data_IF_065144532603
#
_entry.id   IF_065144532603
#
_cell.length_a   1.000
_cell.length_b   1.000
_cell.length_c   1.000
_cell.angle_alpha   90.00
_cell.angle_beta   90.00
_cell.angle_gamma   90.00
#
_symmetry.space_group_name_H-M   'P 1'
#
loop_
_entity.id
_entity.type
_entity.pdbx_description
1 polymer ?
#
# COMPACT_ATOMS: atom_id res chain seq x y z
N UNK A 1 -53.11 36.16 -1.78
CA UNK A 1 -53.03 35.80 -0.73
C UNK A 1 -52.89 34.48 0.23
N UNK A 2 -53.75 33.71 0.30
CA UNK A 2 -53.40 31.83 0.54
C UNK A 2 -52.25 31.23 -0.66
N UNK A 3 -52.35 31.29 -1.59
CA UNK A 3 -51.18 31.14 -2.53
C UNK A 3 -49.80 31.53 -2.32
N UNK A 4 -49.46 32.45 -1.24
CA UNK A 4 -48.48 33.18 -1.04
C UNK A 4 -47.92 32.35 0.19
N UNK A 5 -48.82 31.37 0.78
CA UNK A 5 -48.75 31.14 2.41
C UNK A 5 -48.20 29.76 1.95
N UNK A 6 -48.90 29.10 0.82
CA UNK A 6 -48.42 27.60 0.91
C UNK A 6 -46.64 27.65 -0.31
N UNK A 7 -47.02 28.87 -0.69
CA UNK A 7 -45.28 28.65 -1.62
C UNK A 7 -43.97 28.93 -0.56
N UNK A 8 -44.34 29.49 0.82
CA UNK A 8 -43.41 29.99 1.74
C UNK A 8 -43.20 28.51 2.51
N UNK A 9 -44.17 27.84 2.76
CA UNK A 9 -44.11 27.08 3.70
C UNK A 9 -43.43 25.46 2.76
N UNK A 10 -43.75 25.75 1.72
CA UNK A 10 -43.16 24.39 0.88
C UNK A 10 -41.44 24.48 0.69
N UNK A 11 -41.10 26.23 0.25
CA UNK A 11 -39.65 26.53 0.36
C UNK A 11 -39.28 26.35 1.91
N UNK A 12 -39.49 26.74 3.06
CA UNK A 12 -39.23 26.48 4.35
C UNK A 12 -39.26 25.08 5.06
N UNK A 13 -39.97 23.93 4.27
CA UNK A 13 -39.90 22.36 4.26
C UNK A 13 -38.61 21.96 3.55
N UNK A 14 -38.39 22.52 2.45
CA UNK A 14 -37.28 21.92 1.61
C UNK A 14 -36.03 22.75 1.84
N UNK A 15 -35.51 23.49 2.58
CA UNK A 15 -35.03 24.15 3.03
C UNK A 15 -33.89 23.43 4.73
N UNK A 16 -35.50 23.19 5.38
CA UNK A 16 -35.11 21.90 6.51
C UNK A 16 -34.83 20.56 5.75
N UNK A 17 -34.99 20.16 4.96
CA UNK A 17 -34.64 18.43 4.73
C UNK A 17 -33.58 18.97 3.86
N UNK A 18 -32.94 19.75 3.46
CA UNK A 18 -31.83 20.06 2.70
C UNK A 18 -30.61 20.63 3.42
N UNK A 19 -30.86 21.23 4.85
CA UNK A 19 -30.12 21.27 5.89
C UNK A 19 -29.37 20.01 7.05
N UNK A 20 -30.87 19.14 7.02
CA UNK A 20 -30.93 17.54 7.31
C UNK A 20 -29.86 16.50 7.26
N UNK A 21 -29.78 16.87 5.35
CA UNK A 21 -29.45 16.53 4.81
C UNK A 21 -27.55 16.25 4.40
N UNK A 22 -27.55 17.75 4.79
CA UNK A 22 -26.03 18.29 5.03
C UNK A 22 -25.42 17.94 6.45
N UNK A 23 -26.33 17.83 6.96
CA UNK A 23 -25.99 17.17 8.28
C UNK A 23 -25.37 15.89 8.52
N UNK A 24 -26.46 14.89 7.92
CA UNK A 24 -26.33 13.65 7.81
C UNK A 24 -25.08 13.18 6.68
N UNK A 25 -24.73 13.88 5.67
CA UNK A 25 -23.91 13.61 4.68
C UNK A 25 -22.37 14.02 5.52
N UNK A 26 -22.36 15.52 6.01
CA UNK A 26 -21.50 15.85 6.87
C UNK A 26 -21.04 14.76 8.29
N UNK A 27 -22.27 13.82 9.06
CA UNK A 27 -21.74 12.91 10.00
C UNK A 27 -20.88 11.65 9.02
N UNK A 28 -21.39 11.31 7.90
CA UNK A 28 -21.02 10.41 6.68
C UNK A 28 -19.37 10.59 6.56
N UNK A 29 -19.39 12.19 6.14
CA UNK A 29 -18.12 11.89 5.84
C UNK A 29 -17.15 11.75 6.93
N UNK A 30 -17.33 12.09 8.31
CA UNK A 30 -16.57 12.41 8.95
C UNK A 30 -16.17 11.13 9.73
N UNK A 31 -16.97 10.04 9.12
CA UNK A 31 -16.90 8.44 9.94
C UNK A 31 -16.27 7.77 8.63
N UNK A 32 -16.30 7.53 7.05
CA UNK A 32 -15.26 7.59 6.46
C UNK A 32 -14.05 8.10 6.47
N UNK A 33 -13.93 9.39 6.71
CA UNK A 33 -12.45 10.10 6.87
C UNK A 33 -11.64 9.18 8.30
N UNK A 34 -12.86 9.39 9.34
CA UNK A 34 -12.10 8.05 10.56
C UNK A 34 -11.39 6.88 10.23
N UNK A 35 -12.51 6.26 9.59
CA UNK A 35 -12.18 4.43 8.90
C UNK A 35 -11.39 4.76 8.09
N UNK A 36 -11.14 5.91 7.03
CA UNK A 36 -9.50 5.99 5.70
C UNK A 36 -8.58 5.64 6.61
N UNK A 37 -8.69 6.56 7.91
CA UNK A 37 -7.30 7.36 8.42
C UNK A 37 -6.74 6.11 9.97
N UNK A 38 -7.73 4.88 10.05
CA UNK A 38 -7.39 3.68 10.79
C UNK A 38 -6.95 2.65 10.00
N UNK A 39 -7.36 2.72 8.94
CA UNK A 39 -6.73 1.96 7.65
C UNK A 39 -5.43 1.97 6.98
N UNK A 40 -4.97 3.68 6.74
CA UNK A 40 -3.87 3.74 6.69
C UNK A 40 -3.15 3.44 7.22
N UNK A 41 -2.77 3.95 8.66
CA UNK A 41 -2.68 3.68 10.21
C UNK A 41 -2.13 1.86 10.37
N UNK A 42 -3.16 0.94 9.99
CA UNK A 42 -3.45 -0.11 9.47
C UNK A 42 -2.74 -1.07 8.78
N UNK A 43 -2.30 -0.08 7.20
CA UNK A 43 -1.70 -0.15 6.41
C UNK A 43 -0.06 -0.17 6.71
N UNK A 44 0.57 -2.26 6.78
CA UNK A 44 1.60 -1.83 6.92
C UNK A 44 2.31 -1.24 5.55
N UNK A 45 3.63 -0.92 5.48
CA UNK A 45 4.54 -0.79 4.59
C UNK A 45 4.79 -1.83 3.56
N UNK A 46 3.85 -2.12 2.65
CA UNK A 46 5.38 -3.26 1.28
C UNK A 46 6.35 -3.59 2.14
N UNK A 47 6.89 -4.31 2.55
CA UNK A 47 7.91 -5.09 2.52
C UNK A 47 9.05 -4.36 1.12
N UNK A 48 9.74 -3.55 1.12
CA UNK A 48 10.68 -3.51 -0.17
C UNK A 48 12.43 -3.48 0.27
N UNK A 49 12.71 -3.68 -0.79
CA UNK A 49 13.85 -2.96 -0.17
C UNK A 49 14.47 -1.83 0.52
N UNK A 50 14.05 -0.62 -0.46
CA UNK A 50 14.05 0.68 -0.02
C UNK A 50 13.62 0.97 1.84
N UNK A 51 13.04 -0.02 2.24
CA UNK A 51 12.38 0.21 3.52
C UNK A 51 13.34 -0.19 4.49
N UNK A 52 14.03 -1.35 4.14
CA UNK A 52 15.42 -2.07 4.61
C UNK A 52 16.32 -2.25 4.74
N UNK A 53 16.87 -1.29 3.56
CA UNK A 53 18.47 -1.22 3.25
C UNK A 53 18.86 -0.35 4.21
N UNK A 54 18.27 0.43 4.68
CA UNK A 54 19.24 1.28 6.13
C UNK A 54 19.20 0.34 7.40
N UNK A 55 18.78 -1.09 7.35
CA UNK A 55 18.89 -1.85 8.80
C UNK A 55 20.01 -2.30 8.49
N UNK A 56 21.05 -3.28 8.37
CA UNK A 56 22.04 -4.39 8.48
C UNK A 56 21.16 -5.67 8.70
N UNK A 57 20.88 -5.42 10.14
CA UNK A 57 20.10 -6.36 10.40
C UNK A 57 18.79 -7.02 9.48
N UNK A 58 17.96 -6.24 9.31
CA UNK A 58 16.88 -6.79 8.58
C UNK A 58 17.56 -7.14 7.23
N UNK A 59 18.17 -6.48 6.48
CA UNK A 59 18.76 -6.81 5.39
C UNK A 59 19.42 -8.34 5.40
N UNK A 60 20.18 -8.71 6.47
CA UNK A 60 21.24 -9.96 6.48
C UNK A 60 19.18 -10.45 7.37
N UNK A 61 18.57 -10.84 8.01
CA UNK A 61 17.97 -11.05 8.50
C UNK A 61 17.16 -11.86 7.41
N UNK A 62 16.21 -11.16 6.24
CA UNK A 62 15.84 -11.52 4.83
C UNK A 62 16.29 -12.09 3.87
N UNK A 63 17.95 -11.80 3.83
CA UNK A 63 18.67 -11.83 2.67
C UNK A 63 19.60 -13.41 3.10
N UNK A 64 19.95 -13.41 4.49
CA UNK A 64 21.82 -13.96 4.78
C UNK A 64 22.46 -12.93 3.97
N UNK A 65 22.27 -12.72 3.16
CA UNK A 65 23.64 -11.25 2.97
C UNK A 65 24.30 -10.29 3.83
N UNK A 66 25.36 -9.78 3.93
CA UNK A 66 25.42 -8.10 3.85
C UNK A 66 25.00 -7.19 3.19
N UNK A 67 24.44 -5.87 3.47
CA UNK A 67 24.11 -4.77 2.38
C UNK A 67 24.55 -4.64 1.00
N UNK A 68 26.31 -4.77 1.37
CA UNK A 68 26.95 -4.69 0.67
C UNK A 68 27.33 -5.95 -0.62
N UNK A 69 27.40 -6.66 -0.06
CA UNK A 69 27.14 -8.33 -0.76
C UNK A 69 25.87 -8.45 -1.68
N UNK A 70 24.81 -7.59 -0.80
CA UNK A 70 23.28 -8.02 -1.65
C UNK A 70 23.32 -6.86 -2.95
N UNK A 71 24.00 -5.69 -2.90
CA UNK A 71 23.99 -4.72 -3.83
C UNK A 71 25.13 -5.26 -4.37
N UNK A 72 26.04 -5.77 -4.34
CA UNK A 72 26.76 -6.33 -5.81
C UNK A 72 26.43 -7.42 -6.31
N UNK A 73 25.31 -8.36 -5.85
CA UNK A 73 24.76 -9.51 -6.08
C UNK A 73 23.38 -9.28 -7.30
N UNK A 74 22.92 -7.92 -6.57
CA UNK A 74 21.27 -7.46 -8.02
C UNK A 74 22.07 -6.88 -8.99
N UNK A 75 22.93 -5.85 -9.05
CA UNK A 75 24.06 -5.42 -9.93
C UNK A 75 24.47 -6.63 -10.80
N UNK A 76 24.89 -7.56 -10.46
CA UNK A 76 25.30 -9.04 -11.07
C UNK A 76 24.01 -8.88 -11.98
N UNK A 77 23.02 -9.94 -11.47
CA UNK A 77 21.88 -10.54 -11.52
C UNK A 77 21.70 -9.80 -12.53
N UNK A 78 20.98 -8.29 -12.51
CA UNK A 78 20.35 -7.08 -13.07
C UNK A 78 21.04 -6.80 -14.55
N UNK A 79 22.76 -7.42 -14.48
CA UNK A 79 23.57 -6.17 -15.70
C UNK A 79 23.00 -7.26 -16.83
N UNK A 80 22.68 -8.30 -16.35
CA UNK A 80 22.36 -9.36 -17.51
C UNK A 80 20.92 -9.22 -17.97
N UNK A 81 20.58 -9.73 -19.00
CA UNK A 81 19.22 -9.95 -20.06
C UNK A 81 18.59 -10.88 -18.78
N UNK A 82 18.20 -11.09 -18.10
CA UNK A 82 17.23 -11.75 -17.25
C UNK A 82 16.15 -11.79 -17.59
N UNK A 83 15.57 -13.22 -18.08
CA UNK A 83 14.14 -13.21 -19.10
C UNK A 83 13.50 -14.45 -18.13
N UNK A 84 12.70 -13.93 -17.36
CA UNK A 84 11.92 -15.31 -16.67
C UNK A 84 11.20 -16.50 -17.65
N UNK A 85 11.00 -17.19 -16.96
CA UNK A 85 10.40 -18.96 -17.42
C UNK A 85 9.22 -18.14 -18.80
N UNK A 86 9.06 -19.01 -19.56
CA UNK A 86 7.66 -18.03 -20.88
C UNK A 86 8.08 -16.92 -20.96
N UNK A 87 9.06 -16.48 -21.33
CA UNK A 87 8.93 -14.77 -21.60
C UNK A 87 8.72 -13.68 -20.43
N UNK A 88 8.03 -14.32 -19.14
CA UNK A 88 7.26 -13.37 -18.15
C UNK A 88 8.36 -12.25 -18.09
N UNK A 89 7.74 -10.95 -17.66
CA UNK A 89 8.66 -9.71 -17.78
C UNK A 89 7.66 -9.11 -16.03
N UNK A 90 9.01 -8.85 -15.39
CA UNK A 90 7.81 -8.40 -14.11
C UNK A 90 8.13 -6.62 -14.14
N UNK A 91 6.93 -5.76 -14.12
CA UNK A 91 7.33 -4.65 -14.65
C UNK A 91 6.76 -4.09 -13.08
N UNK A 92 6.04 -4.52 -12.23
CA UNK A 92 5.73 -3.63 -11.00
C UNK A 92 6.94 -4.01 -9.53
N UNK A 93 7.53 -4.65 -9.67
CA UNK A 93 8.56 -4.44 -8.81
C UNK A 93 10.09 -4.13 -8.93
N UNK A 94 11.08 -3.43 -8.20
CA UNK A 94 12.25 -2.96 -8.36
C UNK A 94 13.20 -4.37 -8.90
N UNK A 95 14.14 -4.23 -9.40
CA UNK A 95 15.38 -4.96 -9.09
C UNK A 95 15.63 -6.05 -7.97
N UNK A 96 15.73 -4.84 -7.09
CA UNK A 96 16.10 -5.13 -5.70
C UNK A 96 14.84 -5.57 -4.91
N UNK A 97 14.06 -5.65 -5.53
CA UNK A 97 12.76 -5.91 -4.29
C UNK A 97 12.51 -7.38 -5.10
N UNK A 98 12.92 -7.64 -6.44
CA UNK A 98 12.62 -8.97 -7.32
C UNK A 98 13.78 -9.92 -6.79
N UNK A 99 15.12 -9.17 -6.20
CA UNK A 99 15.95 -10.51 -5.70
C UNK A 99 16.09 -10.51 -4.21
N UNK A 100 15.62 -9.61 -3.84
CA UNK A 100 14.63 -9.54 -2.56
C UNK A 100 13.66 -10.77 -2.07
N UNK A 101 12.83 -10.63 -2.55
CA UNK A 101 11.55 -11.63 -2.85
C UNK A 101 12.20 -13.41 -2.96
N UNK A 102 12.92 -12.95 -3.89
CA UNK A 102 14.05 -14.76 -4.39
C UNK A 102 14.34 -14.91 -3.09
N UNK A 103 15.35 -14.63 -3.06
CA UNK A 103 16.20 -14.85 -1.75
C UNK A 103 15.82 -15.45 -0.40
N UNK A 104 14.11 -14.57 0.12
CA UNK A 104 13.31 -15.05 1.26
C UNK A 104 13.12 -15.67 0.08
N UNK A 105 12.22 -16.19 -0.30
CA UNK A 105 11.67 -17.57 -0.69
C UNK A 105 12.98 -18.54 -1.00
N UNK A 106 13.91 -18.38 -1.53
CA UNK A 106 15.03 -19.10 -1.52
C UNK A 106 15.40 -19.97 -0.19
N UNK A 107 15.61 -18.95 0.78
CA UNK A 107 16.07 -18.82 2.47
C UNK A 107 15.01 -19.94 3.06
N UNK A 108 13.52 -19.51 3.01
CA UNK A 108 12.66 -20.38 3.29
C UNK A 108 12.51 -21.74 3.00
N UNK A 109 12.97 -21.96 1.61
CA UNK A 109 12.50 -23.06 1.18
C UNK A 109 13.56 -24.17 1.86
N UNK A 110 14.65 -23.67 1.91
CA UNK A 110 16.18 -24.07 1.83
C UNK A 110 16.11 -23.85 3.62
N UNK A 111 15.21 -23.56 4.32
CA UNK A 111 15.47 -22.98 6.27
C UNK A 111 15.82 -24.29 6.64
N UNK A 112 15.55 -25.73 5.81
CA UNK A 112 16.43 -27.19 6.82
C UNK A 112 17.11 -27.58 6.06
N UNK A 113 18.08 -27.47 5.20
CA UNK A 113 18.92 -27.13 4.67
C UNK A 113 20.38 -26.38 5.69
N UNK A 114 20.49 -27.21 6.64
CA UNK A 114 21.56 -27.00 7.94
C UNK A 114 22.97 -27.43 6.88
N UNK A 115 23.56 -26.43 6.38
CA UNK A 115 24.70 -27.05 6.12
C UNK A 115 25.80 -26.62 7.11
#
# INVERSE_FOLDING_TARGET
>A
MMHEQEHVEEDLVSHQQNLTDLEFLRMENDMLRRENNRLVKLRNPPLTYDTIQGNEKLVTHYTGLTPSTFATLCKFVFSMKFTYEDGWDVQCLSSEDQLLLSLMKLRNDFAFIDI
#
